data_IF_563080948267
#
_entry.id   IF_563080948267
#
_cell.length_a   1.000
_cell.length_b   1.000
_cell.length_c   1.000
_cell.angle_alpha   90.00
_cell.angle_beta   90.00
_cell.angle_gamma   90.00
#
_symmetry.space_group_name_H-M   'P 1'
#
loop_
_entity.id
_entity.type
_entity.pdbx_description
1 polymer ?
#
# COMPACT_ATOMS: atom_id res chain seq x y z
N UNK A 1 -15.52 -6.51 9.46
CA UNK A 1 -14.70 -5.89 9.14
C UNK A 1 -14.30 -4.53 9.54
N UNK A 2 -14.03 -4.05 10.38
CA UNK A 2 -14.33 -2.66 11.18
C UNK A 2 -13.05 -2.22 11.96
N UNK A 3 -12.17 -2.80 11.66
CA UNK A 3 -10.64 -2.70 11.96
C UNK A 3 -9.62 -1.62 10.38
N UNK A 4 -10.33 -2.10 9.20
CA UNK A 4 -9.99 -1.29 8.29
C UNK A 4 -9.70 0.39 8.44
N UNK A 5 -8.25 1.42 8.47
CA UNK A 5 -8.23 2.71 8.49
C UNK A 5 -9.48 3.11 7.34
N UNK A 6 -9.50 4.00 7.64
CA UNK A 6 -10.53 5.11 6.41
C UNK A 6 -9.49 5.30 5.35
N UNK A 7 -9.08 5.13 4.12
CA UNK A 7 -8.46 5.28 3.19
C UNK A 7 -8.82 6.73 2.76
N UNK A 8 -7.10 7.37 2.27
CA UNK A 8 -7.20 8.42 1.75
C UNK A 8 -7.64 8.40 0.09
N UNK A 9 -7.06 7.25 -0.22
CA UNK A 9 -7.72 6.76 -1.80
C UNK A 9 -7.18 5.65 -1.73
N UNK A 10 -6.95 5.06 -3.25
CA UNK A 10 -6.69 3.91 -4.16
C UNK A 10 -6.67 3.69 -5.58
N UNK A 11 -5.44 3.42 -6.32
CA UNK A 11 -5.54 3.14 -7.31
C UNK A 11 -4.90 1.76 -7.45
N UNK A 12 -4.85 1.03 -9.28
CA UNK A 12 -4.31 -0.12 -9.45
C UNK A 12 -3.20 -0.12 -9.35
N UNK A 13 -2.28 -0.96 -9.68
CA UNK A 13 -1.00 -0.96 -9.75
C UNK A 13 -0.46 -0.27 -11.55
N UNK A 14 -1.57 -0.13 -12.18
CA UNK A 14 -1.19 0.26 -13.57
C UNK A 14 -0.91 1.69 -13.01
N UNK A 15 -2.26 2.18 -12.69
CA UNK A 15 -2.17 3.65 -12.29
C UNK A 15 -1.37 4.20 -11.27
N UNK A 16 -0.46 3.88 -10.29
CA UNK A 16 -0.03 3.70 -9.68
C UNK A 16 1.05 5.33 -9.33
N UNK A 17 1.06 6.01 -10.75
CA UNK A 17 1.57 7.41 -10.69
C UNK A 17 0.86 8.60 -10.20
N UNK A 18 -0.61 8.07 -10.22
CA UNK A 18 -1.59 8.84 -9.86
C UNK A 18 -1.46 8.69 -7.88
N UNK A 19 -0.42 7.89 -7.63
CA UNK A 19 0.26 8.63 -6.13
C UNK A 19 -0.14 9.90 -5.58
N UNK A 20 -0.22 10.13 -4.04
CA UNK A 20 0.17 11.84 -4.03
C UNK A 20 1.45 11.59 -3.46
N UNK A 21 2.25 12.97 -3.55
CA UNK A 21 3.29 13.30 -3.31
C UNK A 21 3.56 13.42 -1.90
N UNK A 22 3.18 12.73 -1.21
CA UNK A 22 3.05 12.60 0.46
C UNK A 22 3.73 11.43 0.93
N UNK A 23 4.16 11.43 2.14
CA UNK A 23 4.33 10.27 3.43
C UNK A 23 3.11 9.86 3.52
N UNK A 24 3.24 8.55 3.63
CA UNK A 24 1.75 7.24 4.07
C UNK A 24 2.07 6.31 4.82
N UNK A 25 1.27 5.19 4.78
CA UNK A 25 0.81 4.18 5.04
C UNK A 25 0.60 3.79 3.48
N UNK A 26 1.17 2.44 3.07
CA UNK A 26 0.13 1.51 1.79
C UNK A 26 0.06 0.35 2.12
N UNK A 27 -1.16 -0.22 1.59
CA UNK A 27 -1.59 -1.47 1.71
C UNK A 27 -1.83 -1.94 0.05
N UNK A 28 -1.32 -3.40 -0.41
CA UNK A 28 -1.22 -4.26 -1.26
C UNK A 28 -2.52 -5.24 -1.10
N UNK A 29 -3.52 -5.31 -2.13
CA UNK A 29 -4.41 -6.15 -1.70
C UNK A 29 -5.23 -6.35 -3.21
N UNK A 30 -5.76 -7.47 -3.72
CA UNK A 30 -6.33 -8.11 -4.32
C UNK A 30 -7.91 -7.51 -4.70
N UNK A 31 -8.96 -7.13 -5.91
CA UNK A 31 -9.75 -7.63 -6.19
C UNK A 31 -11.18 -8.04 -4.70
N UNK A 32 -10.70 -8.68 -4.48
CA UNK A 32 -11.53 -9.29 -2.92
C UNK A 32 -11.27 -8.30 -1.64
N UNK A 33 -10.45 -7.59 -1.73
CA UNK A 33 -9.55 -6.65 -0.78
C UNK A 33 -8.84 -7.74 0.20
N UNK A 34 -8.61 -8.37 -0.29
CA UNK A 34 -7.17 -9.69 0.81
C UNK A 34 -6.36 -8.48 1.08
N UNK A 35 -5.68 -8.49 2.29
CA UNK A 35 -4.16 -7.57 2.12
C UNK A 35 -3.04 -8.75 2.46
N UNK A 36 -2.52 -8.27 1.17
CA UNK A 36 -1.16 -8.91 1.30
C UNK A 36 0.42 -8.44 1.69
N UNK A 37 0.35 -6.78 1.93
CA UNK A 37 1.35 -6.54 2.30
C UNK A 37 0.85 -5.36 2.59
N UNK A 38 1.69 -4.20 3.71
CA UNK A 38 1.31 -3.25 4.52
C UNK A 38 2.81 -2.82 4.47
N UNK A 39 3.20 -1.35 3.92
CA UNK A 39 4.28 -0.36 4.11
C UNK A 39 4.41 0.58 4.21
N UNK A 40 5.35 1.10 4.76
CA UNK A 40 5.35 3.17 5.06
C UNK A 40 6.07 3.24 3.70
N UNK A 41 6.14 4.58 3.13
CA UNK A 41 6.69 5.55 2.30
C UNK A 41 7.30 6.59 3.46
N UNK A 42 8.05 7.45 2.77
CA UNK A 42 8.47 9.16 2.87
C UNK A 42 7.21 9.98 2.08
N UNK A 43 7.18 9.13 0.85
CA UNK A 43 6.47 9.53 -0.67
C UNK A 43 5.87 8.68 -1.25
N UNK A 44 4.86 8.40 -0.92
CA UNK A 44 3.94 7.20 -2.00
C UNK A 44 4.26 7.02 -3.00
N UNK A 45 4.05 8.11 -3.81
CA UNK A 45 4.61 8.23 -5.28
C UNK A 45 5.71 8.01 -5.66
N UNK A 46 6.71 8.81 -5.36
CA UNK A 46 8.35 7.94 -5.40
C UNK A 46 8.21 6.48 -5.36
N UNK A 47 7.63 6.27 -3.91
CA UNK A 47 8.04 4.40 -3.74
C UNK A 47 7.64 3.46 -4.47
N UNK A 48 6.65 4.53 -5.40
CA UNK A 48 5.77 2.90 -6.24
C UNK A 48 6.41 3.37 -7.60
N UNK A 49 7.19 4.48 -8.01
CA UNK A 49 7.79 5.28 -9.16
C UNK A 49 8.82 4.22 -9.82
N UNK A 50 8.51 3.43 -10.97
CA UNK A 50 9.34 3.24 -11.83
C UNK A 50 9.27 1.72 -11.78
N UNK A 51 10.36 0.62 -11.83
CA UNK A 51 10.07 -1.18 -11.40
C UNK A 51 11.02 -1.58 -10.03
N UNK A 52 11.53 -0.50 -9.50
CA UNK A 52 12.43 -0.16 -8.14
C UNK A 52 11.69 -0.71 -7.09
N UNK A 53 10.66 -1.16 -6.83
CA UNK A 53 10.12 -1.57 -5.59
C UNK A 53 9.94 -2.83 -5.52
N UNK A 54 10.63 -3.41 -4.52
CA UNK A 54 11.43 -4.80 -4.07
C UNK A 54 10.17 -6.14 -4.68
N UNK A 55 8.50 -5.54 -4.26
CA UNK A 55 7.86 -6.51 -4.68
C UNK A 55 7.24 -6.20 -6.10
N UNK A 56 7.18 -5.08 -6.97
CA UNK A 56 6.50 -4.92 -7.68
C UNK A 56 6.43 -5.95 -9.07
N UNK A 57 7.20 -6.86 -8.77
CA UNK A 57 7.47 -7.99 -10.16
C UNK A 57 6.54 -8.48 -9.50
N UNK A 58 6.17 -9.05 -8.03
CA UNK A 58 5.96 -9.75 -7.50
C UNK A 58 4.34 -9.61 -8.00
N UNK A 59 3.70 -8.58 -7.66
CA UNK A 59 2.49 -8.29 -7.56
C UNK A 59 2.18 -7.71 -8.98
N UNK A 60 3.37 -7.63 -10.13
CA UNK A 60 2.32 -7.18 -11.68
C UNK A 60 2.54 -8.73 -12.27
N UNK A 61 2.96 -9.78 -11.64
CA UNK A 61 2.77 -11.45 -11.98
C UNK A 61 1.47 -12.01 -11.70
N UNK A 62 0.25 -11.16 -10.79
CA UNK A 62 -0.97 -11.12 -10.30
C UNK A 62 -2.01 -10.42 -10.87
N UNK A 63 -1.54 -9.18 -12.14
CA UNK A 63 -2.56 -8.85 -13.18
C UNK A 63 -2.10 -7.02 -12.34
N UNK A 64 -1.64 -6.35 -13.40
CA UNK A 64 -1.64 -4.84 -13.35
C UNK A 64 -2.95 -4.29 -12.87
N UNK A 65 -3.93 -4.57 -12.98
CA UNK A 65 -5.26 -4.05 -13.07
C UNK A 65 -6.27 -5.23 -11.86
N UNK A 66 -5.36 -6.41 -11.28
CA UNK A 66 -5.95 -6.73 -10.22
C UNK A 66 -5.46 -6.54 -8.93
N UNK A 67 -4.49 -5.83 -8.81
CA UNK A 67 -3.77 -5.10 -7.45
C UNK A 67 -3.90 -4.02 -7.62
N UNK A 68 -4.34 -3.47 -6.03
CA UNK A 68 -4.86 -2.11 -5.44
C UNK A 68 -3.76 -1.75 -4.95
N UNK A 69 -3.38 -0.48 -4.31
CA UNK A 69 -2.89 0.03 -3.71
C UNK A 69 -3.49 0.89 -2.88
N UNK A 70 -4.05 1.07 -1.72
CA UNK A 70 -4.23 1.88 -1.04
C UNK A 70 -3.81 2.34 -0.25
N UNK A 71 -4.14 3.36 0.48
CA UNK A 71 -3.43 4.40 0.95
C UNK A 71 -3.93 5.32 2.02
N UNK A 72 -3.10 5.45 2.77
CA UNK A 72 -3.48 6.56 4.15
C UNK A 72 -2.47 7.77 4.29
N UNK A 73 -2.57 9.34 4.10
CA UNK A 73 -1.54 10.03 4.11
C UNK A 73 -1.70 10.28 5.85
N UNK A 74 0.01 10.21 6.16
CA UNK A 74 0.42 10.42 7.53
C UNK A 74 1.74 10.74 7.64
N UNK A 75 2.06 11.65 9.00
CA UNK A 75 2.91 12.41 9.52
C UNK A 75 4.29 11.66 9.11
N UNK A 76 5.62 12.22 8.57
CA UNK A 76 6.28 11.02 9.22
C UNK A 76 6.85 10.83 9.91
N UNK A 77 6.76 11.08 11.15
CA UNK A 77 6.68 11.50 12.47
C UNK A 77 6.00 9.52 12.75
N UNK A 78 5.10 9.80 12.08
CA UNK A 78 3.99 8.58 12.77
C UNK A 78 4.28 7.06 12.11
N UNK A 79 4.98 7.08 11.01
CA UNK A 79 4.72 6.18 9.92
C UNK A 79 5.76 4.82 10.60
N UNK A 80 6.19 4.65 11.51
CA UNK A 80 7.06 3.64 12.18
C UNK A 80 5.65 2.92 12.87
N UNK A 81 4.87 3.66 13.76
CA UNK A 81 4.38 3.30 14.57
C UNK A 81 2.86 3.12 13.47
N UNK A 82 2.18 3.23 12.60
CA UNK A 82 1.00 3.28 12.26
C UNK A 82 1.55 2.08 11.27
N UNK A 83 2.75 1.68 10.60
CA UNK A 83 2.82 0.44 10.19
C UNK A 83 3.19 -0.67 11.03
N UNK A 84 3.69 -0.55 11.94
CA UNK A 84 3.72 -1.80 13.36
C UNK A 84 1.92 -1.83 13.41
N UNK A 85 1.19 -0.97 13.78
CA UNK A 85 0.37 -1.20 14.17
C UNK A 85 -1.01 -1.54 13.23
N UNK A 86 -1.04 -1.33 11.98
CA UNK A 86 -1.32 -1.82 10.83
C UNK A 86 -1.60 -3.17 10.83
N UNK A 87 -0.13 -3.85 10.75
CA UNK A 87 0.38 -4.96 10.57
C UNK A 87 0.04 -6.07 11.60
N UNK A 88 0.22 -5.65 12.78
CA UNK A 88 -0.16 -6.09 14.02
C UNK A 88 -2.11 -6.16 14.09
N UNK A 89 -2.85 -5.41 13.48
CA UNK A 89 -4.43 -5.42 13.59
C UNK A 89 -4.46 -6.57 12.43
N UNK A 90 -4.47 -6.34 10.88
CA UNK A 90 -4.58 -6.53 10.07
C UNK A 90 -3.62 -8.06 9.68
N UNK A 91 -2.70 -8.20 9.85
CA UNK A 91 -1.81 -9.72 9.93
C UNK A 91 -1.81 -10.33 8.68
N UNK A 92 -1.70 -9.18 6.89
CA UNK A 92 -1.14 -9.82 5.67
C UNK A 92 -0.76 -11.46 5.62
N UNK A 93 -1.61 -11.49 4.66
CA UNK A 93 -1.69 -12.76 4.43
C UNK A 93 0.11 -13.24 3.80
N UNK A 94 0.69 -12.37 3.99
CA UNK A 94 2.31 -12.60 3.03
C UNK A 94 2.32 -14.23 2.22
N UNK A 95 1.93 -13.70 0.51
CA UNK A 95 2.18 -14.12 -0.34
C UNK A 95 3.31 -13.77 -1.25
#
# INVERSE_FOLDING_TARGET
MDNLPKFSGKCSLRSRSLLPDAPGIYFIADEQNNIFYIGKAQNLRKRWAGKTHHRYKQFARKGLDKVYIYYIEAPLLELDNLEKKYIEEIKPLQI
#
